data_IF_564532313831
#
_entry.id   IF_564532313831
#
_cell.length_a   1.000
_cell.length_b   1.000
_cell.length_c   1.000
_cell.angle_alpha   90.00
_cell.angle_beta   90.00
_cell.angle_gamma   90.00
#
_symmetry.space_group_name_H-M   'P 1'
#
loop_
_entity.id
_entity.type
_entity.pdbx_description
1 polymer ?
#
# COMPACT_ATOMS: atom_id res chain seq x y z
N UNK A 1 19.09 -9.53 8.08
CA UNK A 1 19.51 -8.65 9.60
C UNK A 1 18.95 -7.85 9.85
N UNK A 2 18.40 -6.79 9.14
CA UNK A 2 17.95 -5.59 9.95
C UNK A 2 16.73 -5.60 9.60
N UNK A 3 15.74 -6.28 9.10
CA UNK A 3 14.10 -6.56 9.70
C UNK A 3 13.79 -7.63 11.07
N UNK A 4 14.65 -7.50 11.77
CA UNK A 4 14.66 -8.80 12.85
C UNK A 4 14.67 -8.13 14.15
N UNK A 5 15.79 -6.47 13.66
CA UNK A 5 16.35 -5.33 14.71
C UNK A 5 14.51 -4.74 14.48
N UNK A 6 13.85 -4.23 13.44
CA UNK A 6 12.84 -3.42 13.51
C UNK A 6 11.71 -3.48 14.05
N UNK A 7 11.34 -5.40 13.76
CA UNK A 7 10.38 -5.75 14.27
C UNK A 7 10.53 -6.36 15.42
N UNK A 8 11.55 -5.90 16.29
CA UNK A 8 12.12 -5.47 17.94
C UNK A 8 11.67 -4.35 18.64
N UNK A 9 11.69 -3.09 17.64
CA UNK A 9 11.81 -2.12 18.04
C UNK A 9 11.00 -0.89 18.01
N UNK A 10 9.55 -2.00 17.91
CA UNK A 10 8.11 -1.50 17.88
C UNK A 10 7.81 -0.74 19.15
N UNK A 11 8.40 -0.76 20.35
CA UNK A 11 8.06 -0.78 21.49
C UNK A 11 8.83 0.51 21.79
N UNK A 12 9.91 1.23 20.87
CA UNK A 12 10.56 2.56 20.91
C UNK A 12 9.67 3.32 19.87
N UNK A 13 8.96 2.81 18.89
CA UNK A 13 8.65 3.53 17.98
C UNK A 13 7.12 4.63 18.14
N UNK A 14 6.91 5.60 18.27
CA UNK A 14 5.81 6.27 18.45
C UNK A 14 5.26 6.65 17.39
N UNK A 15 4.06 7.06 17.18
CA UNK A 15 2.94 7.67 16.44
C UNK A 15 3.31 9.13 16.33
N UNK A 16 4.28 10.06 15.41
CA UNK A 16 4.17 11.04 15.28
C UNK A 16 2.15 12.00 15.15
N UNK A 17 1.43 11.35 14.71
CA UNK A 17 0.11 11.76 15.12
C UNK A 17 -0.54 11.58 16.18
N UNK A 18 -0.71 10.61 16.68
CA UNK A 18 -1.35 10.31 17.97
C UNK A 18 -0.41 9.97 19.34
N UNK A 19 0.96 9.81 19.23
CA UNK A 19 1.74 9.34 20.29
C UNK A 19 1.53 7.72 20.77
N UNK A 20 0.82 7.10 20.08
CA UNK A 20 0.34 5.42 20.37
C UNK A 20 1.84 4.90 20.23
N UNK A 21 2.03 3.96 20.61
CA UNK A 21 2.84 2.95 20.14
C UNK A 21 2.79 2.08 18.72
N UNK A 22 3.92 1.52 18.58
CA UNK A 22 4.01 1.40 16.97
C UNK A 22 4.12 -0.44 17.09
N UNK A 23 4.33 -1.25 18.30
CA UNK A 23 3.91 -2.55 18.42
C UNK A 23 3.07 -3.20 17.51
N UNK A 24 1.63 -2.18 17.56
CA UNK A 24 0.50 -3.14 17.26
C UNK A 24 0.52 -2.36 15.48
N UNK A 25 1.23 -1.91 15.20
CA UNK A 25 0.95 -0.96 13.37
C UNK A 25 1.30 -2.16 12.63
N UNK A 26 1.12 -1.91 11.44
CA UNK A 26 0.78 -2.82 10.27
C UNK A 26 1.76 -2.79 9.79
N UNK A 27 2.81 -3.21 9.43
CA UNK A 27 4.23 -3.35 8.84
C UNK A 27 4.14 -3.69 7.41
N UNK A 28 4.42 -2.69 6.76
CA UNK A 28 4.83 -3.51 4.79
C UNK A 28 6.26 -3.20 4.31
N UNK A 29 6.88 -3.88 4.35
CA UNK A 29 8.26 -4.19 3.41
C UNK A 29 8.00 -3.43 2.05
N UNK A 30 8.72 -2.55 1.89
CA UNK A 30 8.68 -1.56 0.72
C UNK A 30 9.94 -1.83 -0.05
N UNK A 31 10.99 -1.36 0.48
CA UNK A 31 12.12 -1.95 -0.09
C UNK A 31 13.13 -2.70 1.30
N UNK A 32 13.86 -3.71 0.63
CA UNK A 32 14.56 -4.22 1.60
C UNK A 32 16.22 -4.68 1.06
N UNK A 33 17.20 -4.19 1.15
CA UNK A 33 18.23 -4.51 1.07
C UNK A 33 19.56 -4.79 2.08
N UNK A 34 20.57 -4.92 1.46
CA UNK A 34 21.73 -5.19 2.99
C UNK A 34 21.81 -4.01 3.65
N UNK A 35 21.88 -2.93 3.04
CA UNK A 35 22.01 -1.52 3.41
C UNK A 35 20.93 -0.94 4.32
N UNK A 36 19.93 -0.55 3.38
CA UNK A 36 18.84 -0.33 3.84
C UNK A 36 17.02 -1.11 3.82
N UNK A 37 16.84 -0.66 4.58
CA UNK A 37 15.13 -1.37 4.44
C UNK A 37 13.92 -0.22 4.91
N UNK A 38 12.95 0.08 3.69
CA UNK A 38 11.96 0.99 3.77
C UNK A 38 10.66 0.13 4.08
N UNK A 39 9.97 0.56 5.18
CA UNK A 39 8.48 -0.09 5.63
C UNK A 39 7.60 0.94 5.66
N UNK A 40 6.28 1.14 4.90
CA UNK A 40 5.39 1.47 5.07
C UNK A 40 4.47 1.03 6.20
N UNK A 41 4.43 1.83 7.03
CA UNK A 41 3.64 1.65 8.46
C UNK A 41 2.29 2.56 8.90
N UNK A 42 1.43 1.04 9.23
CA UNK A 42 -0.13 1.88 9.67
C UNK A 42 -0.03 1.88 10.71
N UNK A 43 -0.25 3.16 11.77
CA UNK A 43 -0.76 2.97 12.99
C UNK A 43 -2.40 2.41 13.35
N UNK A 44 -1.81 1.30 14.47
CA UNK A 44 -3.29 0.59 14.89
C UNK A 44 -4.32 1.73 15.68
N UNK A 45 -3.75 2.57 16.00
CA UNK A 45 -4.55 3.42 16.74
C UNK A 45 -5.66 4.77 15.81
N UNK A 46 -4.71 5.54 15.21
CA UNK A 46 -4.87 6.21 14.41
C UNK A 46 -5.17 6.53 12.96
N UNK A 47 -5.16 5.11 12.63
CA UNK A 47 -5.05 4.87 10.64
C UNK A 47 -4.15 5.56 10.07
N UNK A 48 -3.42 6.39 10.71
CA UNK A 48 -2.35 7.19 9.88
C UNK A 48 -1.25 6.33 9.19
N UNK A 49 -0.65 6.89 8.22
CA UNK A 49 0.57 6.09 7.67
C UNK A 49 1.77 6.50 7.36
N UNK A 50 2.64 6.54 7.22
CA UNK A 50 4.34 6.96 7.24
C UNK A 50 5.16 5.53 6.80
N UNK A 51 6.38 6.33 6.51
CA UNK A 51 7.51 5.49 6.11
C UNK A 51 8.37 5.31 7.13
N UNK A 52 8.96 4.19 7.72
CA UNK A 52 9.92 3.85 8.07
C UNK A 52 11.69 3.96 7.33
N UNK A 53 12.31 4.33 7.55
CA UNK A 53 13.95 4.22 7.44
C UNK A 53 14.84 3.80 8.27
N UNK A 54 15.04 2.37 7.69
CA UNK A 54 16.09 1.64 8.10
C UNK A 54 17.20 1.42 7.26
N UNK A 55 18.80 2.08 7.76
CA UNK A 55 19.64 1.55 7.09
C UNK A 55 21.08 1.45 8.39
N UNK A 56 22.39 1.47 7.44
CA UNK A 56 23.28 0.70 8.61
C UNK A 56 23.49 2.16 9.92
N UNK A 57 23.26 2.95 9.34
CA UNK A 57 23.11 4.19 10.57
C UNK A 57 22.31 4.86 11.26
N UNK A 58 21.32 3.77 11.32
CA UNK A 58 20.16 4.17 12.49
C UNK A 58 18.95 3.81 11.33
N UNK A 59 17.47 4.66 12.22
CA UNK A 59 16.30 4.37 11.71
C UNK A 59 15.59 5.71 12.01
N UNK A 60 15.11 5.75 10.74
CA UNK A 60 14.58 7.45 10.61
C UNK A 60 13.11 7.08 10.42
N UNK A 61 12.33 7.89 10.98
CA UNK A 61 10.80 8.23 10.71
C UNK A 61 10.63 9.19 9.67
N UNK A 62 10.53 9.16 8.75
CA UNK A 62 9.99 10.14 7.86
C UNK A 62 8.42 10.38 7.59
N UNK A 63 7.81 11.31 7.82
CA UNK A 63 6.57 11.32 8.02
C UNK A 63 6.35 11.58 5.97
N UNK A 64 5.87 10.40 5.52
CA UNK A 64 5.11 10.73 4.13
C UNK A 64 3.54 11.38 3.93
N UNK A 65 3.29 12.17 3.55
CA UNK A 65 1.78 12.38 3.37
C UNK A 65 1.81 11.58 2.32
N UNK A 66 1.46 10.86 1.47
CA UNK A 66 1.04 9.95 0.79
C UNK A 66 -0.62 9.28 0.72
N UNK A 67 -1.29 9.10 -0.23
CA UNK A 67 -2.43 8.75 -0.82
C UNK A 67 -2.38 7.18 -0.90
N UNK A 68 -1.04 6.91 -1.04
CA UNK A 68 -0.43 5.96 -1.71
C UNK A 68 -0.66 4.73 -0.51
N UNK A 69 -1.10 3.71 -0.31
CA UNK A 69 -0.84 2.16 0.53
C UNK A 69 0.46 2.04 0.50
N UNK A 70 0.69 1.41 1.02
CA UNK A 70 2.29 0.33 0.92
C UNK A 70 2.04 -0.32 -0.44
N UNK A 71 1.28 -0.99 -0.34
CA UNK A 71 1.44 -1.91 -1.97
C UNK A 71 1.51 -0.99 -3.21
N UNK A 72 0.66 0.11 -3.25
CA UNK A 72 0.65 0.93 -4.41
C UNK A 72 2.10 1.86 -4.48
N UNK A 73 2.50 2.18 -3.26
CA UNK A 73 4.08 2.54 -3.36
C UNK A 73 5.15 1.62 -4.13
N UNK A 74 4.93 0.01 -4.05
CA UNK A 74 5.50 -0.49 -4.70
C UNK A 74 5.35 -0.81 -6.11
N UNK A 75 4.60 -0.55 -6.27
CA UNK A 75 3.89 -0.63 -7.76
C UNK A 75 4.42 0.40 -8.37
N UNK A 76 5.00 1.29 -8.01
CA UNK A 76 5.40 2.66 -8.23
C UNK A 76 6.79 2.84 -8.59
N UNK A 77 7.55 1.74 -7.40
CA UNK A 77 9.18 1.88 -7.16
C UNK A 77 9.77 1.44 -8.47
N UNK A 78 10.65 2.03 -8.81
CA UNK A 78 11.31 1.67 -10.28
C UNK A 78 10.64 2.36 -11.73
N UNK A 79 9.28 3.36 -11.27
CA UNK A 79 8.61 3.69 -12.68
C UNK A 79 9.35 5.09 -12.70
N UNK A 80 9.80 5.49 -14.13
CA UNK A 80 10.50 6.39 -14.45
C UNK A 80 9.64 7.52 -13.94
N UNK A 81 10.03 9.54 -13.72
CA UNK A 81 8.86 10.13 -13.96
C UNK A 81 8.14 10.17 -14.91
N UNK A 82 6.68 10.54 -14.40
CA UNK A 82 5.55 11.10 -14.87
C UNK A 82 6.03 12.27 -16.25
N UNK A 83 6.31 11.82 -17.11
CA UNK A 83 6.32 12.99 -18.39
C UNK A 83 5.47 13.57 -19.22
N UNK A 84 5.91 14.91 -19.77
CA UNK A 84 4.43 15.61 -20.60
C UNK A 84 3.94 14.52 -21.65
N UNK A 85 4.60 13.95 -22.08
CA UNK A 85 4.21 12.88 -23.49
C UNK A 85 3.45 11.87 -22.32
N UNK A 86 3.53 11.30 -21.37
CA UNK A 86 2.68 10.14 -20.44
C UNK A 86 1.29 10.88 -20.18
N UNK A 87 1.25 12.32 -20.00
CA UNK A 87 -0.18 13.16 -19.97
C UNK A 87 -0.91 13.40 -20.96
N UNK A 88 -0.23 13.98 -21.87
CA UNK A 88 -1.08 13.69 -23.62
C UNK A 88 -1.44 12.50 -23.79
N UNK A 89 -0.77 11.42 -24.00
CA UNK A 89 -1.06 10.01 -24.21
C UNK A 89 -2.73 10.07 -23.58
N UNK A 90 -2.29 9.83 -22.38
CA UNK A 90 -3.47 9.75 -21.28
C UNK A 90 -4.58 10.43 -21.32
N UNK A 91 -4.73 12.04 -21.84
CA UNK A 91 -5.65 12.85 -21.87
C UNK A 91 -5.82 12.31 -23.28
N UNK A 92 -5.46 12.12 -24.78
CA UNK A 92 -5.95 11.73 -25.84
C UNK A 92 -6.48 10.01 -25.58
N UNK A 93 -6.14 9.20 -24.57
CA UNK A 93 -6.89 8.01 -24.55
C UNK A 93 -8.24 8.27 -23.82
N UNK A 94 -8.44 9.06 -22.84
CA UNK A 94 -9.65 9.55 -22.12
C UNK A 94 -10.59 9.86 -23.34
N UNK A 95 -9.59 11.03 -23.98
CA UNK A 95 -10.69 11.41 -24.72
C UNK A 95 -11.31 10.58 -26.24
N UNK A 96 -10.74 9.73 -26.49
CA UNK A 96 -11.12 9.03 -27.36
C UNK A 96 -11.86 7.60 -27.18
N UNK A 97 -12.15 7.47 -25.98
CA UNK A 97 -13.32 6.70 -25.04
C UNK A 97 -12.57 5.32 -24.92
N UNK A 98 -11.61 5.27 -25.82
CA UNK A 98 -10.75 3.78 -25.56
C UNK A 98 -10.52 3.51 -23.95
N UNK A 99 -9.69 4.26 -22.97
CA UNK A 99 -9.73 4.24 -21.62
C UNK A 99 -10.81 3.62 -20.92
N UNK A 100 -12.21 4.03 -21.24
CA UNK A 100 -13.43 4.12 -20.86
C UNK A 100 -14.07 2.76 -20.94
N UNK A 101 -13.97 2.05 -21.94
CA UNK A 101 -14.42 0.98 -22.92
C UNK A 101 -13.74 -0.62 -21.87
N UNK A 102 -11.75 0.34 -21.49
CA UNK A 102 -11.39 -0.55 -20.92
C UNK A 102 -11.41 -0.73 -19.21
N UNK A 103 -11.75 0.03 -18.81
CA UNK A 103 -12.14 0.18 -17.26
C UNK A 103 -13.30 -0.45 -16.77
N UNK A 104 -14.61 -0.22 -17.97
CA UNK A 104 -16.09 -0.67 -17.40
C UNK A 104 -15.84 -2.66 -17.98
N UNK A 105 -14.72 -2.78 -18.80
CA UNK A 105 -14.47 -4.55 -18.73
C UNK A 105 -14.06 -4.99 -17.87
N UNK A 106 -13.35 -4.12 -16.58
CA UNK A 106 -12.35 -4.67 -15.74
C UNK A 106 -13.30 -4.75 -14.36
N UNK A 107 -14.12 -3.66 -14.48
CA UNK A 107 -15.63 -3.99 -13.54
C UNK A 107 -16.34 -5.51 -13.68
N UNK A 108 -16.67 -5.53 -15.29
CA UNK A 108 -17.73 -6.58 -15.00
C UNK A 108 -16.88 -8.17 -15.08
N UNK A 109 -15.30 -7.96 -14.67
CA UNK A 109 -14.67 -9.29 -14.29
C UNK A 109 -14.49 -9.41 -13.36
N UNK A 110 -14.62 -8.80 -12.58
CA UNK A 110 -14.58 -8.90 -10.44
C UNK A 110 -15.52 -9.40 -10.39
N UNK A 111 -16.59 -8.77 -10.98
CA UNK A 111 -17.84 -9.27 -10.44
C UNK A 111 -18.51 -10.81 -10.69
N UNK A 112 -17.72 -11.62 -11.44
CA UNK A 112 -18.15 -12.57 -11.91
C UNK A 112 -17.14 -14.08 -10.96
N UNK A 113 -16.72 -14.06 -9.91
CA UNK A 113 -15.90 -14.88 -9.24
C UNK A 113 -16.71 -15.40 -8.29
N UNK A 114 -17.95 -14.87 -7.61
CA UNK A 114 -18.87 -15.22 -6.58
C UNK A 114 -19.96 -16.10 -7.05
N UNK A 115 -19.78 -17.43 -7.75
CA UNK A 115 -20.79 -18.43 -7.80
C UNK A 115 -20.49 -19.73 -6.90
N UNK A 116 -19.96 -19.86 -6.13
CA UNK A 116 -19.65 -21.42 -5.17
C UNK A 116 -21.33 -20.91 -4.58
N UNK A 117 -22.06 -22.44 -5.23
CA UNK A 117 -23.31 -22.89 -4.64
C UNK A 117 -23.46 -23.13 -3.23
N UNK A 118 -24.33 -22.77 -2.44
CA UNK A 118 -24.43 -23.15 -1.37
C UNK A 118 -25.84 -24.36 -1.52
N UNK A 119 -25.87 -25.27 -0.77
CA UNK A 119 -27.08 -26.65 -0.99
C UNK A 119 -28.12 -25.81 -0.32
N UNK A 120 -29.46 -26.01 -0.69
CA UNK A 120 -30.63 -26.12 -0.06
C UNK A 120 -30.62 -26.78 1.48
N UNK A 121 -30.63 -26.35 2.48
CA UNK A 121 -31.02 -27.14 3.23
C UNK A 121 -32.43 -26.53 4.22
N UNK A 122 -33.28 -26.95 4.28
CA UNK A 122 -34.51 -26.73 4.42
C UNK A 122 -34.71 -26.49 6.33
N UNK A 123 -35.64 -25.44 6.41
CA UNK A 123 -36.29 -25.09 7.26
C UNK A 123 -37.82 -25.55 7.69
N UNK A 124 -37.84 -26.34 8.52
CA UNK A 124 -39.36 -26.94 9.17
C UNK A 124 -39.44 -26.17 10.64
N UNK A 125 -40.69 -25.15 10.76
CA UNK A 125 -40.77 -24.59 11.94
C UNK A 125 -41.40 -25.78 12.76
#
# INVERSE_FOLDING_TARGET
MIKRLLLGMGNNLICRQCHASLTEARWISVVETNALSVFHVTCSSCKNQFIVTADLSGVGLTPYHTDLTGMEFIDFLGKGPVTKNDLLDLHQLIKDGSLWNLLLTKETLKGKKSKSSVPKAACRV
#
